data_IF_248541474712
#
_entry.id   IF_248541474712
#
_cell.length_a   1.000
_cell.length_b   1.000
_cell.length_c   1.000
_cell.angle_alpha   90.00
_cell.angle_beta   90.00
_cell.angle_gamma   90.00
#
_symmetry.space_group_name_H-M   'P 1'
#
loop_
_entity.id
_entity.type
_entity.pdbx_description
1 polymer ?
#
# COMPACT_ATOMS: atom_id res chain seq x y z
N UNK A 1 16.76 -9.06 -17.77
CA UNK A 1 17.61 -9.82 -16.58
C UNK A 1 18.61 -8.92 -15.26
N UNK A 2 19.16 -9.42 -14.47
CA UNK A 2 19.59 -8.21 -13.40
C UNK A 2 21.45 -8.04 -13.68
N UNK A 3 21.88 -8.90 -14.73
CA UNK A 3 22.87 -9.20 -15.10
C UNK A 3 23.24 -7.97 -16.30
N UNK A 4 21.70 -6.84 -16.47
CA UNK A 4 22.15 -5.82 -17.58
C UNK A 4 22.40 -4.58 -16.51
N UNK A 5 22.52 -4.82 -14.66
CA UNK A 5 22.77 -3.70 -14.16
C UNK A 5 24.11 -2.95 -14.33
N UNK A 6 25.37 -4.22 -14.52
CA UNK A 6 26.65 -3.97 -14.90
C UNK A 6 27.23 -3.26 -16.20
N UNK A 7 26.52 -3.30 -17.46
CA UNK A 7 26.53 -3.03 -18.77
C UNK A 7 25.85 -1.58 -18.60
N UNK A 8 24.67 -1.58 -17.75
CA UNK A 8 23.83 -0.22 -17.69
C UNK A 8 24.54 1.24 -16.84
N UNK A 9 25.28 0.67 -16.16
CA UNK A 9 26.29 1.42 -15.05
C UNK A 9 27.53 1.66 -15.57
N UNK A 10 28.34 0.79 -16.34
CA UNK A 10 29.13 1.05 -17.70
C UNK A 10 29.10 1.93 -18.30
N UNK A 11 27.60 1.87 -18.48
CA UNK A 11 27.40 2.88 -19.77
C UNK A 11 26.43 4.19 -19.54
N UNK A 12 26.78 4.62 -17.96
CA UNK A 12 25.92 5.95 -17.63
C UNK A 12 24.54 6.05 -18.10
N UNK A 13 23.64 4.65 -18.12
CA UNK A 13 22.12 4.11 -18.34
C UNK A 13 21.58 4.11 -17.29
N UNK A 14 20.03 4.63 -17.11
CA UNK A 14 19.23 3.97 -16.28
C UNK A 14 18.59 3.06 -16.88
N UNK A 15 18.55 1.76 -15.82
CA UNK A 15 18.18 0.80 -16.40
C UNK A 15 16.74 0.60 -15.94
N UNK A 16 15.66 0.16 -16.47
CA UNK A 16 14.53 0.33 -16.16
C UNK A 16 14.09 -1.52 -16.56
N UNK A 17 13.34 -2.24 -15.07
CA UNK A 17 13.32 -3.86 -15.25
C UNK A 17 11.53 -3.79 -15.17
N UNK A 18 11.25 -4.52 -16.14
CA UNK A 18 9.58 -4.69 -16.30
C UNK A 18 9.61 -6.05 -16.00
N UNK A 19 8.77 -6.67 -14.87
CA UNK A 19 8.48 -7.82 -14.68
C UNK A 19 6.70 -8.68 -14.85
N UNK A 20 6.04 -9.51 -14.84
CA UNK A 20 4.51 -9.86 -15.00
C UNK A 20 4.21 -9.33 -13.60
N UNK A 21 4.50 -9.33 -12.41
CA UNK A 21 3.79 -9.29 -11.12
C UNK A 21 4.29 -8.40 -10.43
N UNK A 22 3.40 -7.90 -9.23
CA UNK A 22 3.78 -7.27 -8.63
C UNK A 22 4.73 -7.94 -7.60
N UNK A 23 4.33 -9.24 -7.04
CA UNK A 23 5.25 -10.28 -6.25
C UNK A 23 6.40 -10.28 -6.80
N UNK A 24 7.05 -10.70 -8.11
CA UNK A 24 8.60 -10.87 -8.57
C UNK A 24 9.03 -9.53 -8.31
N UNK A 25 8.38 -8.03 -8.33
CA UNK A 25 9.17 -6.41 -8.48
C UNK A 25 9.66 -6.65 -6.25
N UNK A 26 8.63 -7.17 -5.73
CA UNK A 26 8.95 -7.64 -4.33
C UNK A 26 10.03 -8.01 -4.17
N UNK A 27 10.27 -9.22 -5.16
CA UNK A 27 11.44 -9.96 -4.48
C UNK A 27 12.61 -9.26 -5.19
N UNK A 28 12.60 -8.76 -6.01
CA UNK A 28 13.53 -8.15 -6.64
C UNK A 28 14.60 -6.62 -5.83
N UNK A 29 13.24 -6.35 -5.48
CA UNK A 29 13.59 -5.18 -4.49
C UNK A 29 14.26 -4.98 -3.48
N UNK A 30 13.19 -5.89 -2.73
CA UNK A 30 13.40 -6.04 -1.20
C UNK A 30 14.95 -7.36 -1.24
N UNK A 31 14.86 -8.37 -2.24
CA UNK A 31 15.69 -9.48 -1.88
C UNK A 31 16.97 -9.68 -2.88
N UNK A 32 16.67 -9.52 -3.75
CA UNK A 32 17.61 -9.45 -5.01
C UNK A 32 18.63 -8.81 -5.47
N UNK A 33 18.09 -7.38 -5.69
CA UNK A 33 19.31 -6.07 -5.90
C UNK A 33 20.02 -5.75 -4.12
N UNK A 34 19.50 -5.51 -3.04
CA UNK A 34 19.76 -5.34 -1.81
C UNK A 34 21.36 -6.46 -1.40
N UNK A 35 20.90 -7.70 -2.02
CA UNK A 35 21.76 -9.00 -2.37
C UNK A 35 22.98 -8.71 -3.48
N UNK A 36 22.85 -8.07 -4.36
CA UNK A 36 23.63 -7.79 -5.69
C UNK A 36 24.24 -6.43 -4.76
N UNK A 37 23.99 -5.73 -4.14
CA UNK A 37 24.25 -4.53 -3.65
C UNK A 37 25.52 -4.86 -2.95
N UNK A 38 25.40 -5.50 -1.27
CA UNK A 38 26.31 -6.23 -0.62
C UNK A 38 27.54 -6.97 -1.27
N UNK A 39 27.55 -7.73 -2.29
CA UNK A 39 28.30 -8.89 -2.52
C UNK A 39 28.65 -8.35 -4.23
N UNK A 40 28.38 -6.99 -4.62
CA UNK A 40 29.01 -7.75 -5.77
C UNK A 40 29.81 -6.17 -6.27
N UNK A 41 29.92 -4.97 -4.68
CA UNK A 41 30.77 -3.74 -4.79
C UNK A 41 30.68 -2.97 -6.22
N UNK A 42 29.20 -3.17 -6.43
CA UNK A 42 28.70 -2.07 -7.38
C UNK A 42 28.07 -1.28 -6.81
N UNK A 43 28.40 0.08 -6.86
CA UNK A 43 27.24 1.07 -6.55
C UNK A 43 26.11 1.87 -7.15
N UNK A 44 24.66 1.44 -6.54
CA UNK A 44 23.98 1.77 -7.58
C UNK A 44 22.17 1.97 -6.44
N UNK A 45 21.27 3.14 -7.13
CA UNK A 45 20.45 3.25 -6.49
C UNK A 45 19.39 2.80 -6.97
N UNK A 46 18.15 2.07 -6.11
CA UNK A 46 16.71 1.51 -7.07
C UNK A 46 15.31 1.98 -6.45
N UNK A 47 14.31 2.43 -7.77
CA UNK A 47 13.02 2.87 -6.64
C UNK A 47 12.28 1.36 -7.60
N UNK A 48 11.01 1.24 -6.90
CA UNK A 48 9.90 0.33 -6.94
C UNK A 48 9.56 1.23 -7.82
N UNK A 49 8.57 1.05 -8.73
CA UNK A 49 7.30 1.84 -9.06
C UNK A 49 6.22 0.95 -9.75
N UNK A 50 5.02 0.91 -9.03
CA UNK A 50 3.85 -0.01 -9.07
C UNK A 50 2.63 1.35 -9.83
N UNK A 51 1.24 0.50 -10.43
CA UNK A 51 -0.04 1.20 -10.60
C UNK A 51 -0.28 2.17 -9.37
N UNK A 52 -1.08 3.19 -9.90
CA UNK A 52 -1.39 4.00 -8.70
C UNK A 52 -2.70 3.52 -8.06
N UNK A 53 -3.24 1.54 -8.69
CA UNK A 53 -3.82 1.24 -7.81
C UNK A 53 -3.48 0.66 -6.68
N UNK A 54 -2.10 0.47 -6.74
CA UNK A 54 -1.69 -0.11 -5.01
C UNK A 54 -1.04 0.77 -4.29
N UNK A 55 -2.00 2.29 -4.34
CA UNK A 55 -1.46 3.15 -3.19
C UNK A 55 -2.63 3.43 -2.54
N UNK A 56 -2.77 3.56 -1.32
CA UNK A 56 -3.72 4.34 -0.99
C UNK A 56 -3.89 5.71 -1.30
N UNK A 57 -5.21 6.59 -1.19
CA UNK A 57 -5.32 7.66 -1.30
C UNK A 57 -6.25 8.53 -0.33
N UNK A 58 -5.36 9.13 0.21
CA UNK A 58 -5.50 9.85 1.30
C UNK A 58 -6.76 10.71 1.57
N UNK A 59 -7.34 11.15 0.03
CA UNK A 59 -8.59 11.77 0.17
C UNK A 59 -10.20 11.00 0.30
N UNK A 60 -9.88 10.16 -0.18
CA UNK A 60 -10.75 8.70 -0.07
C UNK A 60 -10.56 8.00 1.43
N UNK A 61 -9.59 7.87 1.45
CA UNK A 61 -9.58 7.49 3.14
C UNK A 61 -10.51 8.89 4.13
N UNK A 62 -9.97 9.52 3.80
CA UNK A 62 -10.46 10.74 5.09
C UNK A 62 -12.34 10.76 4.63
N UNK A 63 -12.84 10.98 3.96
CA UNK A 63 -14.08 10.38 3.54
C UNK A 63 -14.48 9.33 4.09
N UNK A 64 -13.56 7.90 4.13
CA UNK A 64 -14.79 6.70 4.34
C UNK A 64 -14.43 6.96 6.18
N UNK A 65 -13.85 7.73 6.55
CA UNK A 65 -13.52 7.95 8.01
C UNK A 65 -14.33 8.94 8.56
N UNK A 66 -15.14 9.77 7.71
CA UNK A 66 -16.09 10.68 8.17
C UNK A 66 -17.10 9.96 8.22
N UNK A 67 -17.60 9.21 6.83
CA UNK A 67 -18.53 8.72 6.67
C UNK A 67 -19.31 7.86 7.72
N UNK A 68 -18.10 6.39 8.05
CA UNK A 68 -18.57 5.91 9.39
C UNK A 68 -18.39 6.08 10.71
N UNK A 69 -17.42 7.52 11.00
CA UNK A 69 -17.84 7.98 12.26
C UNK A 69 -19.24 8.61 12.51
N UNK A 70 -20.01 8.75 11.20
CA UNK A 70 -21.45 9.91 11.42
C UNK A 70 -22.60 8.39 11.04
N UNK A 71 -22.12 7.09 10.87
CA UNK A 71 -22.76 6.07 10.72
C UNK A 71 -22.66 5.30 12.03
N UNK A 72 -22.01 5.67 12.94
CA UNK A 72 -21.86 5.18 14.24
C UNK A 72 -22.57 6.06 15.38
N UNK A 73 -22.58 7.49 14.80
CA UNK A 73 -23.15 8.31 15.59
C UNK A 73 -24.73 8.22 15.31
N UNK A 74 -24.84 8.02 13.89
CA UNK A 74 -26.16 7.72 13.98
C UNK A 74 -27.09 6.34 14.48
N UNK A 75 -26.09 5.12 14.64
CA UNK A 75 -26.24 3.79 14.82
C UNK A 75 -26.25 4.27 16.62
N UNK A 76 -25.99 4.33 17.28
CA UNK A 76 -25.81 5.23 18.78
C UNK A 76 -27.69 5.96 18.99
N UNK A 77 -27.99 6.84 18.24
CA UNK A 77 -28.64 7.79 18.02
C UNK A 77 -30.30 7.21 18.50
N UNK A 78 -30.47 5.96 17.63
CA UNK A 78 -31.57 5.25 17.03
C UNK A 78 -31.35 3.87 18.37
N UNK A 79 -30.25 3.33 18.92
CA UNK A 79 -30.49 2.00 19.28
C UNK A 79 -31.23 2.24 21.06
N UNK A 80 -31.36 3.50 21.45
CA UNK A 80 -32.58 3.65 22.50
C UNK A 80 -33.78 3.22 21.69
N UNK A 81 -34.27 3.36 20.95
CA UNK A 81 -35.67 2.98 20.18
C UNK A 81 -35.89 1.89 19.66
N UNK A 82 -34.79 0.60 20.27
CA UNK A 82 -34.78 -0.54 20.10
C UNK A 82 -34.20 -0.98 18.15
N UNK A 83 -34.00 0.21 17.32
CA UNK A 83 -33.33 -0.13 15.82
C UNK A 83 -31.93 0.05 16.16
N UNK A 84 -31.24 -1.33 15.23
CA UNK A 84 -29.96 -1.72 14.96
C UNK A 84 -29.85 -1.06 13.61
N UNK A 85 -29.08 -0.32 13.47
CA UNK A 85 -28.37 0.24 12.67
C UNK A 85 -26.99 -0.99 12.36
N UNK A 86 -26.88 -1.15 10.87
CA UNK A 86 -25.72 -2.29 10.81
C UNK A 86 -24.60 -1.67 10.56
N UNK A 87 -23.31 -1.69 10.91
CA UNK A 87 -22.33 -0.70 10.88
C UNK A 87 -20.99 -1.60 10.65
N UNK A 88 -20.27 -1.34 9.61
CA UNK A 88 -19.41 -2.47 9.17
C UNK A 88 -18.00 -1.36 10.31
N UNK A 89 -18.08 -2.82 11.26
CA UNK A 89 -16.82 -2.18 12.43
C UNK A 89 -15.76 -2.96 12.10
N UNK A 90 -15.50 -3.33 10.89
CA UNK A 90 -14.25 -4.35 10.82
C UNK A 90 -13.29 -3.30 9.59
N UNK A 91 -14.19 -2.88 8.30
CA UNK A 91 -13.55 -1.61 7.65
C UNK A 91 -13.47 -0.49 8.30
N UNK A 92 -13.98 0.11 9.32
CA UNK A 92 -13.90 0.87 10.48
C UNK A 92 -12.29 1.08 11.15
N UNK A 93 -12.59 -0.29 11.32
CA UNK A 93 -11.21 -0.59 12.11
C UNK A 93 -10.07 -0.77 11.23
N UNK A 94 -9.85 -0.99 10.47
CA UNK A 94 -8.87 -1.14 9.26
C UNK A 94 -8.66 -0.04 8.67
N UNK A 95 -9.53 0.94 8.55
CA UNK A 95 -9.33 2.75 8.14
C UNK A 95 -8.30 3.02 9.23
N UNK A 96 -9.12 2.87 10.22
CA UNK A 96 -8.47 3.77 11.53
C UNK A 96 -7.03 3.25 11.68
N UNK A 97 -6.38 1.57 11.56
CA UNK A 97 -4.99 1.36 11.77
C UNK A 97 -4.05 1.92 10.92
N UNK A 98 -4.99 2.12 9.06
CA UNK A 98 -4.26 2.76 7.84
C UNK A 98 -3.63 3.50 8.70
N UNK A 99 -4.37 4.88 8.54
CA UNK A 99 -4.13 6.26 9.05
C UNK A 99 -3.06 6.29 10.24
N UNK A 100 -3.16 5.52 11.41
CA UNK A 100 -2.56 5.08 12.36
C UNK A 100 -0.80 5.09 11.86
N UNK A 101 -0.38 4.15 11.02
CA UNK A 101 0.47 3.27 10.12
C UNK A 101 1.29 4.61 9.53
N UNK A 102 0.23 5.37 9.09
CA UNK A 102 0.56 6.42 7.85
C UNK A 102 1.24 7.51 8.19
N UNK A 103 0.30 8.19 9.36
CA UNK A 103 0.89 8.87 10.22
C UNK A 103 2.00 8.62 10.97
N UNK A 104 2.57 7.37 11.64
CA UNK A 104 3.46 7.09 12.31
C UNK A 104 4.81 6.72 11.50
N UNK A 105 4.67 7.08 10.30
CA UNK A 105 5.40 6.46 8.97
C UNK A 105 6.20 5.75 8.90
N UNK A 106 5.21 4.54 9.59
CA UNK A 106 5.50 3.04 9.67
C UNK A 106 5.23 2.06 8.23
N UNK A 107 4.46 2.86 7.76
CA UNK A 107 3.79 2.46 6.03
C UNK A 107 3.73 3.60 5.13
N UNK A 108 3.89 3.42 4.11
CA UNK A 108 3.83 4.49 2.42
C UNK A 108 2.51 4.41 1.96
N UNK A 109 1.55 3.60 2.40
CA UNK A 109 0.35 3.49 1.77
C UNK A 109 0.25 2.35 0.70
N UNK A 110 1.34 1.57 0.48
CA UNK A 110 1.32 0.65 -1.03
C UNK A 110 1.13 -0.25 0.16
N UNK A 111 -0.11 -0.70 -0.50
CA UNK A 111 -1.20 -1.91 -0.82
C UNK A 111 -0.06 -3.55 -0.35
N UNK A 112 0.71 -3.54 -0.99
CA UNK A 112 1.41 -4.83 -0.86
C UNK A 112 2.18 -5.13 0.44
N UNK A 113 2.74 -4.30 0.69
CA UNK A 113 3.04 -3.61 2.06
C UNK A 113 2.81 -3.77 3.48
N UNK A 114 0.90 -4.08 3.16
CA UNK A 114 0.35 -4.20 4.48
C UNK A 114 0.35 -5.35 4.92
N UNK A 115 0.34 -6.01 5.97
CA UNK A 115 1.08 -6.98 6.54
C UNK A 115 -0.57 -8.34 6.34
N UNK A 116 -1.24 -8.16 6.44
CA UNK A 116 -2.81 -8.68 6.68
C UNK A 116 -3.11 -8.88 5.05
N UNK A 117 -4.07 -9.74 4.60
CA UNK A 117 -4.91 -9.86 3.19
C UNK A 117 -5.77 -8.43 3.32
N UNK A 118 -5.89 -8.00 2.11
CA UNK A 118 -6.78 -6.27 2.19
C UNK A 118 -8.19 -6.97 0.94
N UNK A 119 -9.47 -7.10 0.83
CA UNK A 119 -10.09 -7.54 0.43
C UNK A 119 -10.40 -6.33 -0.98
N UNK A 120 -10.55 -6.69 -1.87
CA UNK A 120 -10.01 -6.01 -3.11
C UNK A 120 -11.43 -5.38 -3.15
N UNK A 121 -12.61 -5.32 -2.23
CA UNK A 121 -13.73 -4.45 -2.29
C UNK A 121 -13.74 -3.25 -1.77
N UNK A 122 -13.00 -3.73 -0.41
CA UNK A 122 -12.61 -2.39 0.66
C UNK A 122 -10.96 -1.66 0.13
N UNK A 123 -10.39 -2.51 -0.45
CA UNK A 123 -9.16 -1.62 -1.57
C UNK A 123 -9.64 -0.69 -2.60
N UNK A 124 -10.55 -1.31 -3.12
CA UNK A 124 -10.99 -0.29 -4.62
C UNK A 124 -11.50 0.70 -4.34
N UNK A 125 -12.13 0.99 -2.92
CA UNK A 125 -12.56 2.72 -2.18
C UNK A 125 -11.33 2.87 -1.61
N UNK A 126 -10.19 2.87 -1.36
CA UNK A 126 -8.90 3.10 -0.27
C UNK A 126 -8.29 4.02 -1.83
N UNK A 127 -8.51 3.34 -3.00
CA UNK A 127 -7.32 3.90 -4.02
C UNK A 127 -7.51 4.16 -5.28
N UNK A 128 -7.13 5.47 -5.81
CA UNK A 128 -7.13 5.64 -7.56
C UNK A 128 -6.74 5.10 -8.50
N UNK A 129 -7.91 4.97 -9.15
CA UNK A 129 -7.34 3.97 -10.64
C UNK A 129 -7.32 5.38 -11.67
#
# INVERSE_FOLDING_TARGET
>A
SLAAIACAKASGKRLVIATATVALQEQIVHKDLPDLLRNSGLAFSFALAKGRGRYLCLSKLDVLLQEGQAQSATAQLFADDGFNIDVDETSSKLFNQMIERLAGSRWAGDRDSWPEAIDDAHWAQLTTD
#
